data_IF_425960442110
#
_entry.id   IF_425960442110
#
_cell.length_a   1.000
_cell.length_b   1.000
_cell.length_c   1.000
_cell.angle_alpha   90.00
_cell.angle_beta   90.00
_cell.angle_gamma   90.00
#
_symmetry.space_group_name_H-M   'P 1'
#
loop_
_entity.id
_entity.type
_entity.pdbx_description
1 polymer ?
#
# COMPACT_ATOMS: atom_id res chain seq x y z
N UNK A 1 -17.49 -13.62 52.89
CA UNK A 1 -18.24 -13.46 51.35
C UNK A 1 -18.40 -12.48 50.93
N UNK A 2 -18.19 -12.21 49.35
CA UNK A 2 -18.60 -11.04 48.72
C UNK A 2 -17.13 -9.54 48.57
N UNK A 3 -16.17 -10.25 47.87
CA UNK A 3 -15.17 -9.09 47.44
C UNK A 3 -15.59 -8.49 45.85
N UNK A 4 -15.50 -7.59 45.65
CA UNK A 4 -16.38 -5.70 45.10
C UNK A 4 -15.23 -6.27 43.69
N UNK A 5 -15.88 -6.72 42.18
CA UNK A 5 -15.38 -6.98 40.90
C UNK A 5 -15.70 -5.53 40.38
N UNK A 6 -14.56 -5.01 39.94
CA UNK A 6 -15.04 -3.74 39.30
C UNK A 6 -13.98 -4.29 37.74
N UNK A 7 -15.26 -4.34 36.89
CA UNK A 7 -14.87 -5.31 35.14
C UNK A 7 -14.73 -4.06 34.58
N UNK A 8 -13.39 -3.83 33.92
CA UNK A 8 -13.10 -3.04 32.93
C UNK A 8 -13.30 -3.52 32.13
N UNK A 9 -13.71 -2.14 30.69
CA UNK A 9 -14.01 -2.97 29.11
C UNK A 9 -13.18 -3.14 28.49
N UNK A 10 -13.32 -4.10 27.32
CA UNK A 10 -12.78 -4.60 26.35
C UNK A 10 -12.53 -3.36 25.37
N UNK A 11 -11.70 -3.42 24.37
CA UNK A 11 -11.48 -2.30 23.24
C UNK A 11 -12.06 -3.22 22.16
N UNK A 12 -12.76 -2.36 21.28
CA UNK A 12 -13.61 -2.60 19.77
C UNK A 12 -12.43 -2.10 18.65
N UNK A 13 -12.12 -3.20 17.70
CA UNK A 13 -11.37 -3.30 16.50
C UNK A 13 -11.77 -1.93 15.56
N UNK A 14 -11.67 -1.22 15.29
CA UNK A 14 -11.96 -0.11 14.13
C UNK A 14 -11.21 -0.61 12.82
N UNK A 15 -11.84 -0.98 12.38
CA UNK A 15 -11.78 -1.28 10.73
C UNK A 15 -11.84 -0.08 10.06
N UNK A 16 -10.28 0.43 9.33
CA UNK A 16 -10.18 1.90 8.05
C UNK A 16 -10.55 0.78 6.93
N UNK A 17 -11.89 1.16 6.68
CA UNK A 17 -12.26 0.84 5.11
C UNK A 17 -11.70 1.72 4.60
N UNK A 18 -10.36 2.04 3.26
CA UNK A 18 -10.00 2.75 2.68
C UNK A 18 -10.75 2.59 1.36
N UNK A 19 -11.30 4.00 0.80
CA UNK A 19 -12.06 4.27 -0.28
C UNK A 19 -10.63 4.39 -1.44
N UNK A 20 -10.92 3.53 -2.65
CA UNK A 20 -10.46 4.53 -3.91
C UNK A 20 -11.32 4.70 -4.77
N UNK A 21 -11.71 6.36 -4.86
CA UNK A 21 -12.28 6.72 -5.39
C UNK A 21 -12.31 6.63 -7.13
N UNK A 22 -12.90 6.14 -7.90
CA UNK A 22 -12.90 6.23 -9.40
C UNK A 22 -13.57 7.06 -9.98
N UNK A 23 -13.51 8.50 -11.00
CA UNK A 23 -14.51 9.11 -11.40
C UNK A 23 -14.84 8.88 -12.88
N UNK A 24 -15.69 8.22 -13.12
CA UNK A 24 -16.05 8.41 -15.01
C UNK A 24 -17.55 8.67 -14.55
N UNK A 25 -17.31 10.17 -15.89
CA UNK A 25 -18.29 10.86 -16.04
C UNK A 25 -19.21 9.89 -17.15
N UNK A 26 -19.98 10.41 -17.03
CA UNK A 26 -21.28 10.07 -18.41
C UNK A 26 -22.33 11.40 -17.88
N UNK A 27 -22.64 11.28 -19.25
CA UNK A 27 -23.97 11.69 -19.61
C UNK A 27 -24.76 11.42 -20.02
N UNK A 28 -26.24 11.18 -18.91
CA UNK A 28 -26.96 10.15 -19.42
C UNK A 28 -28.40 11.30 -18.99
N UNK A 29 -29.81 11.33 -20.36
CA UNK A 29 -30.81 11.94 -20.19
C UNK A 29 -31.63 11.14 -19.22
N UNK A 30 -33.03 12.18 -18.99
CA UNK A 30 -34.07 11.99 -17.89
C UNK A 30 -34.97 11.22 -18.70
N UNK A 31 -36.01 11.18 -17.96
CA UNK A 31 -36.34 10.09 -16.82
C UNK A 31 -36.93 9.09 -16.76
N UNK A 32 -36.84 7.76 -15.43
CA UNK A 32 -37.89 7.48 -15.14
C UNK A 32 -37.50 6.64 -13.52
N UNK A 33 -38.70 7.22 -13.31
CA UNK A 33 -38.55 7.15 -11.74
C UNK A 33 -37.68 5.97 -10.70
N UNK A 34 -36.70 6.45 -10.22
CA UNK A 34 -36.07 6.05 -9.06
C UNK A 34 -36.22 6.22 -7.61
N UNK A 35 -36.27 5.88 -6.67
CA UNK A 35 -36.64 6.29 -5.56
C UNK A 35 -34.77 6.69 -4.88
N UNK A 36 -34.38 8.18 -5.35
CA UNK A 36 -33.28 8.65 -5.21
C UNK A 36 -33.66 9.67 -3.82
N UNK A 37 -32.75 9.21 -2.55
CA UNK A 37 -32.43 9.64 -1.38
C UNK A 37 -31.50 10.73 -1.58
N UNK A 38 -31.84 11.70 -2.52
CA UNK A 38 -30.53 12.77 -2.75
C UNK A 38 -30.29 13.99 -1.71
N UNK A 39 -29.08 13.85 -0.64
CA UNK A 39 -28.76 14.97 0.03
C UNK A 39 -28.31 15.95 -0.93
N UNK A 40 -28.88 17.38 -0.84
CA UNK A 40 -27.94 18.61 -1.21
C UNK A 40 -27.65 19.33 0.00
N UNK A 41 -26.31 19.62 0.03
CA UNK A 41 -25.96 20.41 1.28
C UNK A 41 -25.68 22.08 0.51
N UNK A 42 -26.24 22.98 0.34
CA UNK A 42 -25.78 24.09 0.34
C UNK A 42 -25.30 24.55 1.36
N UNK A 43 -23.90 24.79 1.13
CA UNK A 43 -23.21 26.03 2.07
C UNK A 43 -23.10 27.13 2.02
N UNK A 44 -23.89 27.92 2.84
CA UNK A 44 -23.45 29.62 3.45
C UNK A 44 -22.80 29.60 4.82
N UNK A 45 -22.56 28.74 5.18
CA UNK A 45 -21.43 28.32 6.09
C UNK A 45 -20.74 27.09 6.38
N UNK A 46 -19.34 26.73 5.32
CA UNK A 46 -18.08 26.59 6.24
C UNK A 46 -17.50 26.44 4.55
N UNK A 47 -15.87 26.74 4.91
CA UNK A 47 -14.85 26.81 3.84
C UNK A 47 -14.35 25.62 3.24
N UNK A 48 -15.23 25.29 2.23
CA UNK A 48 -15.21 23.86 1.41
C UNK A 48 -15.75 23.95 0.42
N UNK A 49 -15.16 23.79 -0.86
CA UNK A 49 -16.04 23.89 -2.30
C UNK A 49 -17.41 23.05 -2.22
N UNK A 50 -18.17 23.36 -2.86
CA UNK A 50 -19.59 22.37 -2.68
C UNK A 50 -19.15 21.48 -4.15
N UNK A 51 -19.66 20.17 -3.10
CA UNK A 51 -19.84 18.96 -4.01
C UNK A 51 -21.26 18.12 -3.27
N UNK A 52 -21.72 17.54 -4.62
CA UNK A 52 -22.75 17.00 -4.66
C UNK A 52 -22.64 15.71 -5.01
N UNK A 53 -23.42 14.41 -3.82
CA UNK A 53 -23.18 13.17 -3.66
C UNK A 53 -24.57 12.11 -3.77
N UNK A 54 -25.10 11.40 -4.12
CA UNK A 54 -26.04 10.60 -4.53
C UNK A 54 -25.63 9.40 -4.43
N UNK A 55 -26.51 8.64 -3.87
CA UNK A 55 -26.43 7.08 -3.49
C UNK A 55 -27.69 6.40 -3.82
N UNK A 56 -27.56 5.53 -4.57
CA UNK A 56 -28.47 4.65 -5.06
C UNK A 56 -28.29 2.95 -4.85
N UNK A 57 -29.45 2.04 -4.71
CA UNK A 57 -29.65 0.96 -4.79
C UNK A 57 -29.64 0.50 -6.10
N UNK A 58 -28.90 -0.60 -6.34
CA UNK A 58 -29.59 -0.89 -7.94
C UNK A 58 -30.46 -1.86 -8.10
N UNK A 59 -31.35 -1.65 -8.75
CA UNK A 59 -32.75 -2.33 -9.31
C UNK A 59 -32.38 -2.97 -10.59
N UNK A 60 -32.08 -4.03 -10.65
CA UNK A 60 -31.88 -5.00 -12.28
C UNK A 60 -30.36 -4.89 -12.59
N UNK A 61 -29.91 -6.24 -13.27
CA UNK A 61 -28.59 -6.18 -13.89
C UNK A 61 -29.06 -5.95 -15.42
N UNK A 62 -28.40 -4.45 -15.92
CA UNK A 62 -28.14 -4.77 -17.34
C UNK A 62 -27.93 -5.91 -18.17
N UNK A 63 -28.50 -6.35 -19.49
CA UNK A 63 -27.74 -7.15 -20.18
C UNK A 63 -26.31 -7.08 -19.96
N UNK A 64 -25.12 -8.04 -20.18
CA UNK A 64 -24.10 -7.76 -20.28
C UNK A 64 -23.44 -8.21 -21.92
N UNK A 65 -23.03 -7.08 -22.49
CA UNK A 65 -22.52 -7.31 -23.50
C UNK A 65 -21.13 -7.86 -23.90
N UNK A 66 -20.68 -8.70 -24.08
CA UNK A 66 -19.92 -9.67 -24.28
C UNK A 66 -18.39 -8.79 -24.99
N UNK A 67 -17.83 -8.37 -24.35
CA UNK A 67 -16.54 -7.85 -24.81
C UNK A 67 -15.17 -9.58 -24.34
N UNK A 68 -14.88 -9.63 -25.24
CA UNK A 68 -13.66 -10.66 -25.48
C UNK A 68 -12.57 -9.53 -24.87
N UNK A 69 -11.73 -10.31 -23.59
CA UNK A 69 -10.48 -9.85 -23.55
C UNK A 69 -9.61 -10.91 -23.33
N UNK A 70 -7.92 -10.05 -24.07
CA UNK A 70 -6.97 -10.91 -24.60
C UNK A 70 -6.39 -11.86 -23.62
N UNK A 71 -5.59 -12.53 -23.44
CA UNK A 71 -5.06 -13.68 -22.42
C UNK A 71 -4.91 -12.38 -21.02
N UNK A 72 -4.32 -13.09 -19.79
CA UNK A 72 -4.05 -12.62 -18.89
C UNK A 72 -2.62 -12.74 -18.87
N UNK A 73 -1.47 -11.11 -18.54
CA UNK A 73 0.03 -11.66 -18.68
C UNK A 73 0.40 -12.10 -17.28
N UNK A 74 -0.12 -12.62 -16.38
CA UNK A 74 0.13 -12.75 -14.86
C UNK A 74 0.04 -14.52 -14.92
N UNK A 75 1.10 -15.32 -14.12
CA UNK A 75 0.45 -16.29 -13.92
C UNK A 75 0.75 -16.46 -12.32
N UNK A 76 -0.23 -17.28 -11.72
CA UNK A 76 -0.05 -17.53 -9.97
C UNK A 76 0.82 -18.04 -9.80
N UNK A 77 1.95 -17.94 -8.98
CA UNK A 77 2.94 -18.63 -7.90
C UNK A 77 2.45 -18.91 -6.68
N UNK A 78 2.98 -20.70 -7.18
CA UNK A 78 2.47 -21.58 -5.78
C UNK A 78 3.37 -22.32 -5.70
N UNK A 79 3.54 -23.32 -4.43
CA UNK A 79 4.58 -24.20 -3.81
C UNK A 79 5.60 -23.54 -3.66
N UNK A 80 6.85 -24.30 -4.11
CA UNK A 80 8.01 -24.18 -3.41
C UNK A 80 8.86 -22.50 -3.88
N UNK A 81 8.41 -22.27 -4.94
CA UNK A 81 8.92 -20.83 -5.52
C UNK A 81 8.13 -19.57 -4.69
N UNK A 82 6.69 -19.80 -4.07
CA UNK A 82 5.96 -19.07 -3.38
C UNK A 82 6.69 -18.50 -1.80
N UNK A 83 6.64 -19.84 -1.38
CA UNK A 83 7.42 -20.15 0.06
C UNK A 83 8.67 -19.54 -0.13
N UNK A 84 10.02 -19.64 -0.80
CA UNK A 84 11.26 -19.01 -0.83
C UNK A 84 10.95 -17.18 -1.44
N UNK A 85 10.09 -16.78 -1.82
CA UNK A 85 9.81 -14.89 -2.12
C UNK A 85 9.42 -14.80 -0.50
N UNK A 86 8.14 -15.49 -0.21
CA UNK A 86 7.43 -15.05 1.26
C UNK A 86 8.50 -15.28 2.17
N UNK A 87 9.73 -16.41 2.41
CA UNK A 87 10.88 -16.27 3.39
C UNK A 87 11.50 -14.98 3.16
N UNK A 88 11.89 -14.82 1.46
CA UNK A 88 13.04 -13.80 1.62
C UNK A 88 12.37 -12.20 1.66
N UNK A 89 11.21 -12.35 1.55
CA UNK A 89 9.95 -11.32 2.33
C UNK A 89 10.10 -10.93 3.83
N UNK A 90 10.03 -12.23 4.72
CA UNK A 90 10.11 -12.26 6.11
C UNK A 90 11.19 -11.77 6.21
N UNK A 91 12.48 -11.96 5.88
CA UNK A 91 13.78 -11.75 6.59
C UNK A 91 14.23 -10.25 6.18
N UNK A 92 13.70 -9.75 5.37
CA UNK A 92 13.36 -8.27 5.44
C UNK A 92 13.02 -7.21 5.81
N UNK A 93 11.47 -8.10 6.81
CA UNK A 93 10.79 -7.23 7.37
C UNK A 93 9.55 -7.33 6.55
N UNK A 94 8.93 -7.26 5.19
CA UNK A 94 8.03 -7.02 4.59
C UNK A 94 7.00 -8.63 4.81
N UNK A 95 5.98 -8.33 5.45
CA UNK A 95 4.72 -9.32 6.02
C UNK A 95 3.58 -9.31 5.08
N UNK A 96 1.69 -9.98 4.73
CA UNK A 96 1.17 -9.97 3.90
C UNK A 96 0.16 -11.17 4.74
N UNK A 97 -0.74 -10.49 4.86
CA UNK A 97 -2.07 -11.99 5.10
C UNK A 97 -2.45 -12.98 3.63
N UNK A 98 -3.38 -14.00 3.98
CA UNK A 98 -3.68 -14.73 3.29
C UNK A 98 -4.61 -13.92 1.89
N UNK A 99 -5.12 -13.05 2.17
CA UNK A 99 -6.10 -12.57 1.09
C UNK A 99 -5.07 -12.22 0.16
N UNK A 100 -3.82 -12.04 0.05
CA UNK A 100 -2.69 -11.66 -0.81
C UNK A 100 -2.40 -12.48 -1.76
N UNK A 101 -2.24 -12.72 -2.50
CA UNK A 101 -1.78 -14.14 -3.43
C UNK A 101 -0.76 -13.36 -4.20
N UNK A 102 0.73 -14.62 -4.24
CA UNK A 102 1.52 -14.31 -5.67
C UNK A 102 1.31 -14.66 -6.52
N UNK A 103 1.90 -13.70 -7.86
CA UNK A 103 1.42 -13.66 -9.34
C UNK A 103 3.05 -12.88 -9.86
N UNK A 104 3.78 -14.21 -10.70
CA UNK A 104 4.58 -13.47 -11.83
C UNK A 104 3.98 -13.17 -13.18
N UNK A 105 5.28 -12.68 -13.47
CA UNK A 105 5.05 -12.20 -14.88
C UNK A 105 6.93 -11.79 -15.42
N UNK A 106 7.47 -13.19 -16.46
CA UNK A 106 8.48 -12.58 -16.95
C UNK A 106 9.84 -12.71 -15.11
N UNK A 107 10.06 -11.54 -15.28
CA UNK A 107 10.76 -11.52 -13.35
C UNK A 107 10.14 -10.69 -12.74
N UNK A 108 9.28 -10.00 -12.65
CA UNK A 108 8.17 -9.31 -11.57
C UNK A 108 7.69 -10.44 -11.26
N UNK A 109 7.22 -9.76 -9.93
CA UNK A 109 6.89 -10.80 -8.55
C UNK A 109 5.79 -9.72 -8.33
N UNK A 110 4.40 -9.95 -7.95
CA UNK A 110 3.19 -9.36 -7.94
C UNK A 110 2.57 -9.63 -6.51
N UNK A 111 1.56 -8.69 -5.92
CA UNK A 111 0.69 -9.37 -4.95
C UNK A 111 -0.65 -9.16 -5.43
N UNK A 112 -1.69 -9.74 -5.61
CA UNK A 112 -2.80 -9.47 -6.22
C UNK A 112 -3.49 -10.04 -4.70
N UNK A 113 -4.37 -9.00 -4.74
CA UNK A 113 -6.07 -9.63 -3.57
C UNK A 113 -7.31 -10.47 -3.75
N UNK A 114 -6.90 -11.59 -3.14
CA UNK A 114 -8.00 -12.40 -3.61
C UNK A 114 -9.27 -12.14 -4.27
N UNK A 115 -9.80 -11.54 -3.87
CA UNK A 115 -11.02 -10.91 -4.38
C UNK A 115 -11.05 -10.60 -5.70
N UNK A 116 -9.85 -10.28 -6.28
CA UNK A 116 -9.48 -9.72 -7.73
C UNK A 116 -9.96 -10.84 -8.76
N UNK A 117 -9.26 -11.93 -8.08
CA UNK A 117 -9.42 -13.01 -8.92
C UNK A 117 -10.82 -13.87 -10.15
N UNK A 118 -11.70 -13.42 -9.23
CA UNK A 118 -12.97 -13.58 -9.63
C UNK A 118 -13.24 -12.27 -11.14
N UNK A 119 -12.41 -11.48 -11.00
CA UNK A 119 -12.96 -10.39 -11.91
C UNK A 119 -11.73 -10.39 -12.97
N UNK A 120 -10.50 -11.30 -13.29
CA UNK A 120 -9.96 -11.83 -14.23
C UNK A 120 -10.54 -12.22 -15.13
N UNK A 121 -9.97 -11.89 -16.42
CA UNK A 121 -10.47 -12.31 -17.62
C UNK A 121 -11.87 -11.31 -18.33
N UNK A 122 -13.02 -10.89 -16.92
CA UNK A 122 -14.53 -10.48 -17.37
C UNK A 122 -13.87 -8.49 -18.01
N UNK A 123 -12.56 -8.00 -17.19
CA UNK A 123 -12.19 -6.57 -17.09
C UNK A 123 -11.10 -6.23 -17.60
N UNK A 124 -10.21 -5.64 -18.54
CA UNK A 124 -8.98 -5.35 -18.75
C UNK A 124 -8.46 -4.24 -17.06
N UNK A 125 -7.39 -5.00 -17.00
CA UNK A 125 -6.76 -3.65 -15.71
C UNK A 125 -5.79 -3.08 -15.98
N UNK A 126 -5.98 -1.94 -15.67
CA UNK A 126 -4.36 -1.08 -15.80
C UNK A 126 -3.20 -1.28 -14.86
N UNK A 127 -3.54 -1.60 -13.76
CA UNK A 127 -2.86 -2.34 -12.63
C UNK A 127 -3.37 -3.02 -11.50
N UNK A 128 -2.91 -4.16 -11.49
CA UNK A 128 -3.43 -5.23 -10.41
C UNK A 128 -2.62 -4.87 -9.03
N UNK A 129 -3.09 -4.78 -7.72
CA UNK A 129 -1.93 -4.97 -6.62
C UNK A 129 -1.36 -4.36 -7.00
N UNK A 130 -0.01 -4.36 -5.71
CA UNK A 130 1.16 -3.89 -5.99
C UNK A 130 2.54 -4.71 -5.98
N UNK A 131 3.26 -4.31 -7.22
CA UNK A 131 4.83 -4.87 -7.31
C UNK A 131 5.73 -5.16 -6.65
N UNK A 132 5.86 -6.37 -5.76
CA UNK A 132 6.52 -6.91 -4.69
C UNK A 132 8.01 -6.56 -4.49
N UNK A 133 8.56 -7.09 -5.97
CA UNK A 133 10.24 -7.29 -6.23
C UNK A 133 9.99 -7.71 -7.57
N UNK A 134 11.42 -7.47 -8.49
CA UNK A 134 12.06 -8.29 -9.65
C UNK A 134 12.50 -9.19 -9.30
N UNK A 135 12.76 -10.30 -10.03
CA UNK A 135 13.80 -11.57 -9.26
C UNK A 135 15.21 -11.39 -10.17
N UNK A 136 16.16 -11.49 -9.70
CA UNK A 136 17.54 -11.31 -10.18
C UNK A 136 18.31 -12.56 -9.67
N UNK A 137 19.04 -12.65 -10.35
CA UNK A 137 19.88 -13.64 -10.59
C UNK A 137 20.75 -14.22 -9.14
N UNK A 138 20.95 -12.85 -8.33
CA UNK A 138 21.77 -13.54 -6.57
C UNK A 138 20.49 -13.01 -5.34
N UNK A 139 19.07 -12.79 -6.07
CA UNK A 139 18.12 -12.43 -5.07
C UNK A 139 16.90 -11.84 -5.48
N UNK A 140 15.97 -11.23 -4.68
CA UNK A 140 15.17 -10.04 -4.88
C UNK A 140 15.52 -8.34 -4.60
N UNK A 141 14.95 -8.06 -5.62
CA UNK A 141 14.67 -5.80 -5.83
C UNK A 141 13.53 -6.00 -5.38
N UNK A 142 13.55 -5.48 -3.81
CA UNK A 142 12.09 -4.79 -3.28
C UNK A 142 11.82 -3.82 -4.12
N UNK A 143 10.32 -3.64 -4.05
CA UNK A 143 10.15 -2.35 -4.56
C UNK A 143 9.85 -1.29 -3.16
N UNK A 144 9.95 -0.49 -3.41
CA UNK A 144 9.43 0.36 -2.43
C UNK A 144 8.06 1.10 -2.06
N UNK A 145 7.15 0.36 -3.07
CA UNK A 145 5.52 0.71 -2.31
C UNK A 145 5.46 -0.40 -1.91
N UNK A 146 5.92 -1.41 -2.32
CA UNK A 146 5.69 -2.62 -1.57
C UNK A 146 6.11 -2.52 0.01
N UNK A 147 7.11 -1.87 -0.08
CA UNK A 147 7.99 -1.86 1.13
C UNK A 147 6.91 -0.81 2.43
N UNK A 148 6.53 0.41 1.90
CA UNK A 148 6.08 1.26 2.11
C UNK A 148 4.17 0.60 3.10
N UNK A 149 3.95 -0.60 1.84
CA UNK A 149 2.63 -0.74 2.02
C UNK A 149 2.69 -2.36 3.07
N UNK A 150 3.24 -3.14 3.31
CA UNK A 150 3.70 -4.60 3.44
C UNK A 150 5.00 -4.44 4.88
N UNK A 151 5.42 -3.36 5.15
CA UNK A 151 6.74 -3.11 6.19
C UNK A 151 6.71 -3.29 7.89
N UNK A 152 6.72 -4.25 8.27
CA UNK A 152 6.52 -4.04 9.91
C UNK A 152 7.35 -3.34 10.46
N UNK A 153 7.02 -1.84 10.89
CA UNK A 153 8.06 -1.32 11.74
C UNK A 153 8.63 -1.39 13.12
N UNK A 154 8.44 -2.86 13.34
CA UNK A 154 8.91 -3.37 15.14
C UNK A 154 9.84 -4.82 14.39
N UNK A 155 9.88 -4.81 13.25
CA UNK A 155 11.30 -6.31 12.40
C UNK A 155 12.11 -5.62 13.50
N UNK A 156 13.20 -6.97 13.82
CA UNK A 156 13.82 -6.85 14.19
C UNK A 156 15.17 -5.89 13.21
N UNK A 157 15.19 -5.73 12.36
CA UNK A 157 16.36 -4.90 11.14
C UNK A 157 15.35 -3.74 10.96
N UNK A 158 14.37 -3.04 11.74
CA UNK A 158 14.18 -1.77 11.67
C UNK A 158 15.45 -0.77 11.90
N UNK A 159 15.20 0.38 11.65
CA UNK A 159 16.59 1.06 12.11
C UNK A 159 15.49 2.42 12.05
N UNK A 160 15.55 3.04 13.13
CA UNK A 160 15.19 4.28 13.07
C UNK A 160 15.79 5.43 13.17
N UNK A 161 15.70 6.54 11.87
CA UNK A 161 16.02 7.54 11.72
C UNK A 161 16.06 8.49 12.56
N UNK A 162 17.29 8.97 12.74
CA UNK A 162 16.83 10.82 13.50
C UNK A 162 16.01 12.12 11.99
N UNK A 163 15.46 12.84 12.81
CA UNK A 163 14.71 14.32 11.91
C UNK A 163 15.66 14.46 10.64
N UNK A 164 17.62 14.40 11.03
CA UNK A 164 18.56 15.13 10.01
C UNK A 164 18.76 14.02 9.33
N UNK A 165 18.91 12.61 9.46
CA UNK A 165 19.03 11.66 8.55
C UNK A 165 18.15 11.30 8.05
N UNK A 166 16.53 11.62 8.01
CA UNK A 166 15.29 11.51 7.70
C UNK A 166 15.39 12.86 6.78
N UNK A 167 15.95 14.35 6.90
CA UNK A 167 15.78 14.79 5.89
C UNK A 167 16.55 14.40 4.88
N UNK A 168 18.16 14.06 5.04
CA UNK A 168 18.95 13.42 3.98
C UNK A 168 18.80 12.51 3.12
N UNK A 169 17.71 11.48 3.67
CA UNK A 169 16.62 10.12 3.01
C UNK A 169 16.02 10.76 2.03
N UNK A 170 15.22 11.95 2.38
CA UNK A 170 14.53 12.44 1.37
C UNK A 170 14.88 13.43 0.46
N UNK A 171 16.14 13.93 0.68
CA UNK A 171 16.94 14.35 -0.34
C UNK A 171 17.77 13.47 -1.22
N UNK A 172 18.04 11.99 -1.25
CA UNK A 172 17.93 10.87 -2.05
C UNK A 172 19.77 10.93 -1.57
N UNK A 173 20.34 10.88 -0.60
CA UNK A 173 21.45 11.05 -0.21
C UNK A 173 21.64 9.93 0.66
N UNK A 174 22.82 9.10 0.93
CA UNK A 174 23.14 8.08 1.79
C UNK A 174 23.24 9.00 2.91
N UNK A 175 23.43 7.77 3.93
CA UNK A 175 22.94 8.07 5.26
C UNK A 175 24.32 7.58 6.12
N UNK A 176 24.69 8.01 7.36
CA UNK A 176 25.92 7.89 8.04
C UNK A 176 25.57 7.32 9.51
N UNK A 177 24.99 6.43 9.56
CA UNK A 177 24.78 6.38 11.08
C UNK A 177 26.05 6.58 12.48
N UNK A 178 25.60 6.94 13.49
CA UNK A 178 26.75 6.94 14.30
C UNK A 178 27.31 5.34 14.89
N UNK A 179 25.97 4.28 15.29
CA UNK A 179 26.06 3.05 14.97
C UNK A 179 25.34 2.94 13.81
N UNK A 180 26.15 1.84 12.88
CA UNK A 180 25.79 1.24 12.15
C UNK A 180 24.89 -0.36 12.23
N UNK A 181 23.79 -0.45 11.54
CA UNK A 181 23.10 -1.67 11.64
C UNK A 181 23.68 -3.33 11.50
N UNK A 182 23.32 -3.70 12.46
CA UNK A 182 23.97 -5.46 12.29
C UNK A 182 23.66 -5.89 10.74
N UNK A 183 22.91 -5.86 10.56
CA UNK A 183 22.28 -6.63 9.44
C UNK A 183 22.87 -6.01 7.86
N UNK A 184 23.06 -6.46 7.45
CA UNK A 184 23.07 -5.85 5.51
C UNK A 184 22.25 -5.18 4.91
N UNK A 185 20.85 -5.57 5.13
CA UNK A 185 19.40 -5.08 4.72
C UNK A 185 18.98 -4.62 5.68
N UNK A 186 18.79 -3.57 5.81
CA UNK A 186 17.80 -3.05 7.04
C UNK A 186 16.64 -1.80 6.07
N UNK A 187 15.29 -2.12 7.20
CA UNK A 187 14.07 -1.30 6.76
C UNK A 187 14.62 0.00 7.76
N UNK A 188 14.47 0.57 6.98
CA UNK A 188 14.47 2.23 7.58
C UNK A 188 13.05 2.85 7.75
N UNK A 189 13.33 3.34 9.10
CA UNK A 189 11.95 4.08 9.06
C UNK A 189 12.02 5.56 10.18
N UNK A 190 10.66 6.32 9.80
CA UNK A 190 10.58 7.26 11.09
C UNK A 190 9.55 7.80 11.45
N UNK A 191 9.59 8.16 12.40
CA UNK A 191 8.46 8.14 13.68
C UNK A 191 7.20 6.56 13.12
N UNK A 192 8.38 5.78 13.20
CA UNK A 192 7.46 4.49 13.63
C UNK A 192 7.14 3.93 12.03
N UNK A 193 7.32 4.92 10.96
CA UNK A 193 6.82 4.69 9.57
C UNK A 193 7.62 4.28 9.00
N UNK A 194 7.62 3.34 8.24
CA UNK A 194 8.49 2.69 7.44
C UNK A 194 8.81 3.91 6.02
N UNK A 195 10.01 4.26 5.86
CA UNK A 195 10.67 4.93 4.33
C UNK A 195 11.02 4.43 3.58
N UNK A 196 11.59 3.03 3.61
CA UNK A 196 11.78 1.88 2.14
C UNK A 196 13.02 1.06 3.01
N UNK A 197 13.78 0.32 2.17
CA UNK A 197 14.51 -0.92 2.18
C UNK A 197 15.59 -0.36 1.82
N UNK A 198 16.67 -0.47 2.89
CA UNK A 198 18.24 0.23 2.20
C UNK A 198 18.63 -1.18 2.72
N UNK A 199 20.81 -1.03 2.16
CA UNK A 199 21.48 -1.71 2.15
C UNK A 199 22.80 -1.15 2.96
N UNK A 200 23.21 -1.58 4.07
CA UNK A 200 24.37 -1.42 4.82
C UNK A 200 25.52 -1.80 3.61
N UNK A 201 26.59 -0.61 3.58
CA UNK A 201 27.67 -0.82 2.69
C UNK A 201 28.80 -0.49 3.76
N UNK A 202 29.12 -1.26 4.21
CA UNK A 202 30.57 -0.66 5.47
C UNK A 202 29.86 0.07 6.38
N UNK A 203 29.97 1.33 6.73
CA UNK A 203 29.85 2.44 7.40
C UNK A 203 28.45 3.23 7.44
N UNK A 204 28.05 3.17 5.83
CA UNK A 204 26.99 3.69 5.23
C UNK A 204 25.58 3.06 4.84
N UNK A 205 24.33 3.52 4.83
CA UNK A 205 23.21 3.17 4.54
C UNK A 205 23.17 3.87 3.07
N UNK A 206 23.07 3.00 1.82
CA UNK A 206 22.82 3.08 0.76
C UNK A 206 21.70 3.37 0.42
N UNK A 207 21.12 4.66 -0.10
CA UNK A 207 19.60 5.13 -0.23
C UNK A 207 19.13 4.79 -1.32
N UNK A 208 18.15 4.09 -1.34
CA UNK A 208 17.05 3.28 -2.07
C UNK A 208 15.57 3.99 -2.28
N UNK A 209 15.96 5.42 -2.13
CA UNK A 209 14.24 6.12 -2.01
C UNK A 209 14.20 6.28 -3.73
N UNK A 210 12.90 6.29 -4.02
CA UNK A 210 12.72 6.56 -5.36
C UNK A 210 12.86 8.24 -5.85
N UNK A 211 14.17 8.32 -7.32
CA UNK A 211 14.26 9.60 -7.66
C UNK A 211 13.11 10.38 -8.11
N UNK A 212 12.13 9.99 -8.19
CA UNK A 212 10.98 10.84 -8.25
C UNK A 212 10.26 11.25 -7.28
N UNK A 213 10.55 10.64 -6.35
CA UNK A 213 10.12 11.31 -4.59
C UNK A 213 10.79 11.85 -4.35
N UNK A 214 12.21 12.19 -4.54
CA UNK A 214 13.09 13.01 -3.92
C UNK A 214 12.53 14.68 -3.40
N UNK A 215 13.06 15.19 -2.67
CA UNK A 215 12.74 16.18 -2.06
C UNK A 215 13.54 17.60 -2.06
N UNK A 216 14.08 18.72 -2.82
CA UNK A 216 15.01 19.65 -2.53
C UNK A 216 14.31 20.74 -1.97
N UNK A 217 13.68 20.70 -1.50
CA UNK A 217 12.77 21.67 -0.58
C UNK A 217 12.88 21.71 0.65
N UNK A 218 12.18 22.69 1.50
CA UNK A 218 12.67 22.39 3.32
C UNK A 218 11.06 21.61 3.40
N UNK A 219 11.83 20.72 4.16
CA UNK A 219 10.44 18.99 4.85
C UNK A 219 10.81 18.63 6.14
N UNK A 220 11.06 19.51 6.81
CA UNK A 220 10.96 19.73 8.52
C UNK A 220 11.11 21.33 8.53
N UNK A 221 9.78 21.74 9.37
CA UNK A 221 9.67 22.84 10.06
C UNK A 221 10.04 22.59 11.44
N UNK A 222 11.58 22.85 11.73
CA UNK A 222 12.00 23.28 12.52
C UNK A 222 11.93 24.35 13.38
N UNK A 223 11.24 23.91 14.66
CA UNK A 223 11.28 25.11 15.34
C UNK A 223 12.90 25.74 15.46
N UNK A 224 13.50 26.38 15.22
CA UNK A 224 14.36 27.60 15.30
C UNK A 224 13.44 28.13 16.59
#
# INVERSE_FOLDING_TARGET
>A
MSASGCKRPTPTPLNFCRWVICFLTLTAPSPRKASCTSSRKFTTAKDSSSHVCVKYHPFQPCPRRGIKWGAFPFTPLKGREALHVSQAANAVGLLWDENLHLWQREKEVWLFPAEIESLIGKVRFSRLGIKLAESHNKGYRWQHEATIALACPTHAHAFELSAQEAEEWYRGRDIYPQTPPAADDVLVTFQHQPLGLAKRIGSRIKNSYPRELVRDGKLFTGNS
#
